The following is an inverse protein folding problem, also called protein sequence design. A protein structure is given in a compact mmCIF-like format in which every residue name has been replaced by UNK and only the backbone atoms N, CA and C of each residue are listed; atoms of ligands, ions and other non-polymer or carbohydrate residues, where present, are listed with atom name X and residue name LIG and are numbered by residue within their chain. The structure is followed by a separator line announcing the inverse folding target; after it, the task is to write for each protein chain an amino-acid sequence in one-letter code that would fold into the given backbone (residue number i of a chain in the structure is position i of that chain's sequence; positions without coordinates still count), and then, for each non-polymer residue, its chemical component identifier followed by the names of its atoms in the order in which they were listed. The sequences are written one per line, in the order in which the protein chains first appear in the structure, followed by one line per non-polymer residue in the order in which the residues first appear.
data_IF_647791788943
#
_entry.id   IF_647791788943
#
_cell.length_a   1.000
_cell.length_b   1.000
_cell.length_c   1.000
_cell.angle_alpha   90.00
_cell.angle_beta   90.00
_cell.angle_gamma   90.00
#
_symmetry.space_group_name_H-M   'P 1'
#
loop_
_entity.id
_entity.type
_entity.pdbx_description
1 polymer ?
#
# COMPACT_ATOMS: atom_id res chain seq x y z
N UNK A 1 -11.43 -9.94 8.03
CA UNK A 1 -11.17 -10.02 6.75
C UNK A 1 -9.72 -9.26 6.19
N UNK A 2 -9.09 -9.42 5.35
CA UNK A 2 -8.31 -9.26 4.76
C UNK A 2 -8.35 -7.34 4.31
N UNK A 3 -7.71 -7.29 4.29
CA UNK A 3 -7.49 -5.51 3.29
C UNK A 3 -5.84 -5.61 2.57
N UNK A 4 -6.07 -4.50 1.62
CA UNK A 4 -4.79 -3.90 0.67
C UNK A 4 -4.56 -2.67 1.78
N UNK A 5 -3.27 -2.47 1.41
CA UNK A 5 -2.47 -1.46 1.78
C UNK A 5 -3.05 -0.27 1.01
N UNK A 6 -3.65 -0.64 -0.65
CA UNK A 6 -3.83 0.55 -1.64
C UNK A 6 -4.99 1.01 -1.52
N UNK A 7 -4.99 1.65 -1.61
CA UNK A 7 -6.71 2.27 -1.50
C UNK A 7 -7.39 3.38 -2.26
N UNK A 8 -8.48 3.93 -2.66
CA UNK A 8 -8.96 5.13 -2.90
C UNK A 8 -10.31 5.58 -2.25
N UNK A 9 -10.68 6.82 -2.08
CA UNK A 9 -11.66 7.15 -1.31
C UNK A 9 -11.70 8.43 -1.98
N UNK A 10 -12.89 9.31 -2.44
CA UNK A 10 -13.41 10.48 -2.98
C UNK A 10 -14.83 10.78 -2.17
N UNK A 11 -14.66 11.87 -1.96
CA UNK A 11 -16.08 12.21 -1.48
C UNK A 11 -16.56 14.21 -1.39
N UNK A 12 -17.38 14.28 -1.93
CA UNK A 12 -17.83 15.42 -2.39
C UNK A 12 -18.96 16.08 -1.42
N UNK A 13 -19.12 17.17 -0.62
CA UNK A 13 -20.27 17.51 -0.22
C UNK A 13 -20.34 18.69 -0.48
N UNK A 14 -21.50 18.85 -0.61
CA UNK A 14 -22.57 20.47 -0.21
C UNK A 14 -23.30 20.79 0.74
N UNK A 15 -22.38 21.85 1.69
CA UNK A 15 -23.37 22.17 2.26
C UNK A 15 -23.48 23.79 2.56
N UNK A 16 -25.06 24.03 2.31
CA UNK A 16 -25.20 25.54 1.96
C UNK A 16 -24.74 25.96 1.01
N UNK A 17 -23.72 26.71 0.58
CA UNK A 17 -22.71 27.18 -0.56
C UNK A 17 -21.60 26.91 -0.21
N UNK A 18 -21.34 26.06 0.40
CA UNK A 18 -19.94 25.80 0.87
C UNK A 18 -19.48 24.44 -0.08
N UNK A 19 -18.76 24.05 -0.76
CA UNK A 19 -18.50 22.49 -1.62
C UNK A 19 -16.95 22.25 -0.68
N UNK A 20 -16.90 20.68 -0.35
CA UNK A 20 -15.97 20.56 -0.04
C UNK A 20 -15.61 18.94 -0.38
N UNK A 21 -14.25 19.00 -1.50
CA UNK A 21 -14.14 17.65 -1.82
C UNK A 21 -12.98 17.01 -1.33
N UNK A 22 -13.01 15.83 -0.65
CA UNK A 22 -12.15 15.21 -0.03
C UNK A 22 -11.75 13.65 -0.50
N UNK A 23 -10.27 13.70 -1.37
CA UNK A 23 -9.52 12.66 -1.90
C UNK A 23 -8.48 11.87 -0.96
N UNK A 24 -8.80 10.64 -0.80
CA UNK A 24 -7.79 9.93 -0.14
C UNK A 24 -7.02 8.73 -0.79
N UNK A 25 -5.82 8.43 -1.03
CA UNK A 25 -4.99 7.63 -1.64
C UNK A 25 -4.28 7.04 -0.62
N UNK A 26 -3.80 5.71 -0.69
CA UNK A 26 -3.55 4.80 0.47
C UNK A 26 -2.14 4.39 -0.62
N UNK A 27 -1.19 3.83 0.24
CA UNK A 27 -0.13 3.29 -0.61
C UNK A 27 0.69 2.26 -0.09
N UNK A 28 1.47 1.24 -0.47
CA UNK A 28 1.87 0.09 0.88
C UNK A 28 2.99 1.32 1.35
N UNK A 29 3.15 1.36 2.81
CA UNK A 29 4.33 1.79 3.64
C UNK A 29 4.41 0.70 5.11
N UNK A 30 5.06 1.15 5.53
CA UNK A 30 6.10 0.10 6.78
C UNK A 30 5.03 0.58 8.21
N UNK A 31 4.90 2.04 8.12
CA UNK A 31 4.02 2.40 9.13
C UNK A 31 3.00 3.48 8.48
N UNK A 32 2.18 4.17 9.46
CA UNK A 32 1.36 5.00 9.38
C UNK A 32 1.69 6.31 9.07
N UNK A 33 1.95 6.73 7.57
CA UNK A 33 2.56 8.21 7.35
C UNK A 33 1.52 8.93 6.70
N UNK A 34 1.38 9.68 7.12
CA UNK A 34 -0.10 10.56 6.41
C UNK A 34 0.35 12.11 6.08
N UNK A 35 0.11 12.05 4.40
CA UNK A 35 0.44 13.70 3.95
C UNK A 35 -1.27 14.53 3.65
N UNK A 36 -1.13 15.45 4.51
CA UNK A 36 -2.52 16.19 4.39
C UNK A 36 -2.48 17.54 3.29
N UNK A 37 -2.94 17.49 2.08
CA UNK A 37 -2.84 18.78 1.51
C UNK A 37 -4.27 19.28 1.21
N UNK A 38 -4.32 21.04 1.85
CA UNK A 38 -5.36 21.76 2.34
C UNK A 38 -5.20 23.12 2.20
N UNK A 39 -6.19 23.81 1.50
CA UNK A 39 -6.51 25.47 1.62
C UNK A 39 -5.68 26.09 3.03
N UNK A 40 -5.40 27.05 3.11
CA UNK A 40 -4.72 27.82 4.44
C UNK A 40 -6.16 27.74 5.26
N UNK A 41 -6.87 28.08 5.11
CA UNK A 41 -8.15 28.41 5.74
C UNK A 41 -8.52 26.93 6.71
N UNK A 42 -8.55 25.87 6.08
CA UNK A 42 -8.59 24.74 6.80
C UNK A 42 -7.29 24.39 7.64
N UNK A 43 -6.28 24.85 8.03
CA UNK A 43 -4.73 24.71 8.74
C UNK A 43 -5.40 24.06 10.05
N UNK A 44 -6.01 24.62 10.78
CA UNK A 44 -6.33 24.55 12.36
C UNK A 44 -7.04 23.13 12.64
N UNK A 45 -7.93 22.69 11.44
CA UNK A 45 -8.28 20.99 11.53
C UNK A 45 -7.27 20.28 11.11
N UNK A 46 -6.02 20.57 10.71
CA UNK A 46 -5.02 19.41 10.64
C UNK A 46 -5.29 18.38 12.04
N UNK A 47 -5.11 18.91 12.90
CA UNK A 47 -5.17 18.04 14.41
C UNK A 47 -6.37 16.56 14.23
N UNK A 48 -6.89 17.49 14.27
CA UNK A 48 -8.63 16.77 14.16
C UNK A 48 -8.53 15.52 13.07
N UNK A 49 -8.09 16.19 11.89
CA UNK A 49 -8.03 14.63 10.35
C UNK A 49 -7.44 13.42 10.50
N UNK A 50 -5.82 14.43 11.51
CA UNK A 50 -5.04 13.35 11.94
C UNK A 50 -5.79 12.55 13.12
N UNK A 51 -6.41 12.83 13.59
CA UNK A 51 -7.16 12.44 14.83
C UNK A 51 -8.17 11.12 14.01
N UNK A 52 -9.05 11.37 13.33
CA UNK A 52 -9.92 10.86 12.51
C UNK A 52 -9.22 9.73 11.53
N UNK A 53 -8.45 9.85 11.16
CA UNK A 53 -7.70 9.05 10.16
C UNK A 53 -7.30 7.83 11.09
N UNK A 54 -6.47 7.86 11.98
CA UNK A 54 -5.73 6.88 13.22
C UNK A 54 -7.04 5.74 13.62
N UNK A 55 -8.11 6.37 13.69
CA UNK A 55 -9.36 5.76 14.48
C UNK A 55 -9.66 4.31 12.70
N UNK A 56 -9.66 4.76 11.60
CA UNK A 56 -9.79 3.62 10.60
C UNK A 56 -8.69 2.91 10.08
N UNK A 57 -7.09 3.68 10.11
CA UNK A 57 -6.03 3.37 9.40
C UNK A 57 -4.97 3.09 10.13
N UNK A 58 -4.31 1.76 9.97
CA UNK A 58 -3.39 1.92 11.16
C UNK A 58 -1.97 1.24 10.24
N UNK A 59 -2.28 1.39 9.36
CA UNK A 59 -0.82 0.84 8.46
C UNK A 59 -0.81 1.66 6.76
N UNK A 60 -0.05 2.39 6.25
CA UNK A 60 0.20 2.49 4.85
C UNK A 60 0.60 3.88 4.50
N UNK A 61 1.03 4.34 3.72
CA UNK A 61 1.26 6.07 3.27
C UNK A 61 -0.02 6.61 3.00
N UNK A 62 -0.78 7.46 3.67
CA UNK A 62 -1.73 7.93 3.33
C UNK A 62 -1.91 9.56 2.84
N UNK A 63 -2.00 9.72 1.40
CA UNK A 63 -1.96 11.23 0.92
C UNK A 63 -2.99 11.85 1.02
N UNK A 64 -3.83 13.12 1.37
CA UNK A 64 -5.22 13.07 1.74
C UNK A 64 -4.99 14.55 0.90
N UNK A 65 -5.97 14.84 -0.24
CA UNK A 65 -6.48 16.12 -1.11
C UNK A 65 -7.77 16.73 -0.57
N UNK A 66 -7.81 18.01 -0.03
CA UNK A 66 -8.96 18.48 0.56
C UNK A 66 -8.94 20.06 -0.54
N UNK A 67 -10.07 19.68 -1.49
CA UNK A 67 -11.15 21.13 -1.82
C UNK A 67 -11.42 21.49 -1.30
N UNK A 68 -11.83 23.39 -0.70
CA UNK A 68 -12.71 23.67 -0.05
C UNK A 68 -12.79 25.34 -1.53
N UNK A 69 -14.68 25.14 -1.41
CA UNK A 69 -15.04 26.19 -2.55
C UNK A 69 -16.21 27.00 -2.12
N UNK A 70 -16.08 28.05 -1.53
CA UNK A 70 -17.12 28.74 -1.11
C UNK A 70 -17.56 29.57 -2.28
N UNK A 71 -18.69 29.55 -2.16
CA UNK A 71 -19.63 30.04 -3.73
C UNK A 71 -20.43 31.15 -3.36
N UNK A 72 -20.78 31.36 -1.57
CA UNK A 72 -21.56 32.49 -1.19
C UNK A 72 -21.39 33.46 -1.74
N UNK A 73 -21.98 34.38 -2.00
CA UNK A 73 -21.44 35.87 -2.37
C UNK A 73 -20.62 36.28 -1.14
N UNK A 74 -19.72 36.55 -1.54
CA UNK A 74 -18.36 37.09 -0.27
C UNK A 74 -18.93 38.39 0.44
N UNK A 75 -19.30 38.43 1.22
CA UNK A 75 -19.12 38.99 2.14
C UNK A 75 -18.24 40.67 2.57
N UNK A 76 -17.48 40.58 1.57
CA UNK A 76 -16.56 41.72 1.67
C UNK A 76 -17.01 42.63 2.38
N UNK A 77 -16.80 43.36 3.55
CA UNK A 77 -16.97 44.64 4.06
C UNK A 77 -15.93 45.48 4.18
N UNK A 78 -16.24 46.55 3.80
CA UNK A 78 -15.45 47.69 4.25
C UNK A 78 -14.90 48.09 5.55
N UNK A 79 -13.96 48.44 5.85
CA UNK A 79 -13.37 49.02 6.76
C UNK A 79 -12.77 50.42 6.91
N UNK A 80 -13.59 50.72 7.42
CA UNK A 80 -13.15 52.40 7.35
C UNK A 80 -12.55 52.62 8.83
N UNK A 81 -10.96 52.85 9.14
CA UNK A 81 -10.66 53.33 10.16
C UNK A 81 -10.31 55.04 10.12
N UNK A 82 -11.04 55.46 11.15
CA UNK A 82 -11.17 56.99 11.19
C UNK A 82 -9.97 57.73 11.93
N UNK A 83 -9.42 57.03 12.95
CA UNK A 83 -8.17 57.41 13.41
C UNK A 83 -7.12 57.48 12.60
N UNK A 84 -6.99 56.24 12.05
CA UNK A 84 -5.54 56.55 11.03
C UNK A 84 -5.51 57.97 10.20
N UNK A 85 -7.27 57.69 9.78
CA UNK A 85 -7.77 59.34 8.49
C UNK A 85 -7.26 60.77 9.28
N UNK A 86 -7.82 60.61 10.31
CA UNK A 86 -7.52 61.88 11.32
C UNK A 86 -5.99 62.18 11.38
N UNK A 87 -5.20 60.85 11.54
CA UNK A 87 -3.84 61.53 11.95
C UNK A 87 -3.13 61.70 10.42
N UNK A 88 -3.60 61.11 9.22
CA UNK A 88 -2.72 61.60 8.03
C UNK A 88 -3.78 62.70 7.64
N UNK A 89 -5.00 63.45 7.86
CA UNK A 89 -5.24 64.64 7.55
C UNK A 89 -4.23 65.69 8.11
N UNK A 90 -3.90 65.42 9.95
CA UNK A 90 -3.43 66.55 10.58
C UNK A 90 -1.66 66.81 9.91
N UNK A 91 -1.42 65.64 9.55
CA UNK A 91 0.12 65.49 8.90
C UNK A 91 0.19 66.38 7.80
N UNK A 92 -0.85 66.24 7.14
CA UNK A 92 -0.64 67.07 5.81
C UNK A 92 -1.01 68.08 6.06
N UNK A 93 -2.25 68.73 6.94
CA UNK A 93 -2.00 70.24 7.40
C UNK A 93 -0.72 70.55 7.90
N UNK A 94 0.25 70.11 9.05
CA UNK A 94 1.52 70.33 9.40
C UNK A 94 2.21 70.04 8.21
N UNK A 95 2.44 69.75 7.07
CA UNK A 95 2.68 69.33 5.74
C UNK A 95 3.01 70.94 5.33
N UNK A 96 1.75 71.17 5.03
CA UNK A 96 0.82 72.18 3.98
C UNK A 96 1.54 73.45 4.77
N UNK A 97 1.41 74.28 6.15
CA UNK A 97 1.98 74.72 6.85
C UNK A 97 3.29 74.75 7.08
N UNK A 98 4.08 74.16 7.30
CA UNK A 98 5.53 73.94 7.42
C UNK A 98 6.29 73.99 6.22
N UNK A 99 5.62 73.48 4.56
CA UNK A 99 6.24 73.92 3.34
C UNK A 99 5.63 75.66 2.67
N UNK A 100 4.49 75.76 3.38
CA UNK A 100 4.01 76.99 2.17
C UNK A 100 2.87 76.55 1.15
N UNK A 101 2.72 74.60 1.42
CA UNK A 101 1.93 74.27 0.02
C UNK A 101 0.55 74.65 0.22
N UNK A 102 -0.26 74.18 -0.83
CA UNK A 102 -1.35 74.50 -1.02
C UNK A 102 -1.97 72.77 -0.37
N UNK A 103 -3.13 72.87 0.63
CA UNK A 103 -3.55 71.46 0.93
C UNK A 103 -4.57 71.07 0.02
N UNK A 104 -4.19 70.06 -0.61
CA UNK A 104 -5.13 69.25 -1.92
C UNK A 104 -6.26 68.56 -1.49
N UNK A 105 -6.08 67.78 -1.02
CA UNK A 105 -5.92 66.59 -0.25
C UNK A 105 -7.30 66.23 -0.27
N UNK A 106 -7.84 65.25 -1.11
CA UNK A 106 -9.68 65.13 -1.52
C UNK A 106 -10.13 63.70 -0.55
N UNK A 107 -11.12 63.71 -0.56
CA UNK A 107 -11.69 62.16 -0.58
C UNK A 107 -11.27 60.82 -0.95
N UNK A 108 -11.19 61.18 -2.15
CA UNK A 108 -11.13 60.02 -3.20
C UNK A 108 -9.60 59.97 -3.18
N UNK A 109 -8.19 60.76 -3.00
CA UNK A 109 -7.07 60.68 -2.24
C UNK A 109 -6.53 60.05 -1.30
N UNK A 110 -7.59 60.85 -0.17
CA UNK A 110 -7.34 60.08 1.15
C UNK A 110 -7.71 58.36 1.10
N UNK A 111 -8.89 58.17 0.79
CA UNK A 111 -9.10 56.64 0.35
C UNK A 111 -8.15 55.52 -0.23
N UNK A 112 -6.98 56.25 -0.65
CA UNK A 112 -5.78 55.44 -1.23
C UNK A 112 -4.62 55.10 -0.51
N UNK A 113 -4.86 55.85 0.72
CA UNK A 113 -3.87 56.08 1.99
C UNK A 113 -3.38 54.21 2.41
N UNK A 114 -2.38 54.11 2.52
CA UNK A 114 -2.79 52.27 3.12
C UNK A 114 -3.33 52.38 4.61
N UNK A 115 -4.12 51.02 4.77
CA UNK A 115 -4.83 51.00 6.19
C UNK A 115 -6.17 51.81 6.45
N UNK A 116 -6.71 52.97 5.73
CA UNK A 116 -7.78 53.86 5.70
C UNK A 116 -8.80 53.08 5.35
N UNK A 117 -8.70 52.45 4.15
CA UNK A 117 -10.10 51.40 4.35
C UNK A 117 -8.97 50.02 3.69
N UNK A 118 -9.39 49.32 4.41
CA UNK A 118 -9.48 47.73 4.54
C UNK A 118 -10.51 47.01 4.07
N UNK A 119 -10.46 46.09 3.21
CA UNK A 119 -11.53 44.54 3.22
C UNK A 119 -10.85 43.91 4.00
N UNK A 120 -12.43 43.29 4.72
CA UNK A 120 -12.30 42.48 5.52
C UNK A 120 -13.00 41.38 5.07
N UNK A 121 -12.52 39.88 5.06
CA UNK A 121 -13.59 39.15 4.66
C UNK A 121 -13.90 38.74 6.52
N UNK A 122 -15.39 38.06 6.31
CA UNK A 122 -15.71 37.86 7.59
C UNK A 122 -15.02 36.75 8.14
N UNK A 123 -14.59 36.57 9.69
CA UNK A 123 -13.95 35.33 10.16
C UNK A 123 -15.02 34.48 9.51
N UNK A 124 -14.31 32.54 9.01
CA UNK A 124 -15.70 31.56 9.01
C UNK A 124 -16.20 31.26 10.04
N UNK A 125 -17.34 30.78 10.26
CA UNK A 125 -17.97 29.86 11.28
C UNK A 125 -17.23 28.58 11.75
N UNK A 126 -16.04 28.73 12.18
CA UNK A 126 -15.29 27.42 12.34
C UNK A 126 -16.28 25.95 12.67
N UNK A 127 -17.30 26.24 13.40
CA UNK A 127 -18.00 25.00 13.61
C UNK A 127 -19.33 24.33 12.65
N UNK A 128 -19.44 25.73 11.59
CA UNK A 128 -20.08 25.12 10.43
C UNK A 128 -18.86 24.77 9.58
N UNK A 129 -17.57 25.48 9.28
CA UNK A 129 -16.88 24.53 8.36
C UNK A 129 -16.28 23.06 9.06
N UNK A 130 -15.82 22.59 10.11
CA UNK A 130 -16.14 21.46 10.64
C UNK A 130 -17.00 20.23 10.40
N UNK A 131 -18.30 20.93 10.69
CA UNK A 131 -19.18 20.03 10.01
C UNK A 131 -19.27 19.39 8.76
N UNK A 132 -19.13 20.62 7.98
CA UNK A 132 -19.16 19.79 6.36
C UNK A 132 -17.91 19.22 6.39
N UNK A 133 -16.70 19.91 6.38
CA UNK A 133 -15.58 19.00 6.16
C UNK A 133 -15.50 17.74 6.98
N UNK A 134 -15.81 17.64 8.27
CA UNK A 134 -16.19 16.25 8.57
C UNK A 134 -17.04 15.28 8.13
N UNK A 135 -17.66 15.57 7.46
CA UNK A 135 -18.98 15.06 6.85
C UNK A 135 -18.27 14.29 5.60
N UNK A 136 -17.53 15.40 4.56
CA UNK A 136 -16.88 14.84 3.43
C UNK A 136 -15.52 13.56 3.97
N UNK A 137 -15.44 14.14 4.76
CA UNK A 137 -14.05 13.10 5.48
C UNK A 137 -14.57 11.46 5.63
N UNK A 138 -15.52 11.58 6.67
CA UNK A 138 -16.36 10.42 7.13
C UNK A 138 -16.71 9.43 5.66
N UNK A 139 -17.53 9.95 4.78
CA UNK A 139 -17.74 9.64 3.68
C UNK A 139 -16.38 9.09 2.43
N UNK A 140 -15.00 9.82 2.89
CA UNK A 140 -13.48 9.40 1.78
C UNK A 140 -13.56 8.59 2.43
N UNK A 141 -13.25 8.48 3.80
CA UNK A 141 -13.15 7.64 4.83
C UNK A 141 -13.25 5.95 4.66
N UNK A 142 -14.73 6.28 4.82
CA UNK A 142 -15.75 4.90 4.35
C UNK A 142 -15.62 4.59 3.13
N UNK A 143 -15.53 4.90 1.79
CA UNK A 143 -15.54 4.41 0.65
C UNK A 143 -13.98 4.10 0.18
N UNK A 144 -12.58 4.56 1.25
CA UNK A 144 -11.58 4.13 1.12
C UNK A 144 -11.34 2.55 2.04
N UNK A 145 -11.98 2.81 2.68
CA UNK A 145 -12.00 1.05 3.47
C UNK A 145 -12.95 0.21 2.86
N UNK A 146 -13.78 0.46 2.61
CA UNK A 146 -14.31 -0.51 1.38
C UNK A 146 -13.73 -0.52 0.01
N UNK A 147 -13.27 0.18 -0.54
CA UNK A 147 -12.53 -0.18 -1.70
C UNK A 147 -10.60 -1.24 -1.31
N UNK A 148 -10.45 -1.06 0.14
CA UNK A 148 -9.37 -1.52 0.63
C UNK A 148 -9.60 -3.19 0.98
N UNK A 149 -11.13 -3.27 1.28
CA UNK A 149 -11.68 -4.57 1.45
C UNK A 149 -11.77 -5.30 0.42
N UNK A 150 -12.26 -5.13 -0.47
CA UNK A 150 -12.72 -4.97 -2.04
C UNK A 150 -10.98 -5.98 -2.54
N UNK A 151 -10.46 -5.22 -2.85
CA UNK A 151 -8.91 -5.68 -3.42
C UNK A 151 -8.42 -6.21 -2.27
N UNK A 152 -8.09 -6.26 -1.01
CA UNK A 152 -7.90 -7.44 0.06
C UNK A 152 -8.74 -8.95 -0.65
N UNK A 153 -9.77 -8.94 -0.50
CA UNK A 153 -10.77 -10.02 -1.01
C UNK A 153 -10.31 -10.53 -2.44
N UNK A 154 -9.94 -9.19 -3.42
CA UNK A 154 -8.95 -10.03 -4.78
C UNK A 154 -7.75 -10.96 -4.69
N UNK A 155 -7.19 -9.83 -3.49
CA UNK A 155 -6.05 -10.69 -3.14
C UNK A 155 -5.93 -11.78 -2.69
N UNK A 156 -6.62 -11.89 -1.88
CA UNK A 156 -7.01 -13.40 -0.98
C UNK A 156 -7.22 -14.44 -2.13
N UNK A 157 -8.22 -14.59 -3.28
CA UNK A 157 -8.48 -14.78 -4.42
C UNK A 157 -7.42 -15.05 -5.44
N UNK A 158 -6.60 -14.28 -5.77
CA UNK A 158 -5.48 -14.47 -6.24
C UNK A 158 -4.34 -15.61 -5.81
N UNK A 159 -3.94 -15.34 -4.74
CA UNK A 159 -3.27 -16.15 -3.75
C UNK A 159 -3.12 -17.13 -3.11
N UNK A 160 -5.07 -17.73 -3.21
CA UNK A 160 -5.50 -19.06 -2.70
C UNK A 160 -5.00 -19.66 -4.17
N UNK A 161 -5.50 -19.30 -5.45
CA UNK A 161 -5.58 -20.18 -6.75
C UNK A 161 -4.05 -20.25 -6.81
N UNK A 162 -2.83 -19.38 -6.30
CA UNK A 162 -1.28 -19.62 -6.73
C UNK A 162 -1.02 -20.82 -5.80
N UNK A 163 -1.29 -20.66 -4.41
CA UNK A 163 -1.29 -21.66 -3.60
C UNK A 163 -1.65 -23.16 -4.68
N UNK A 164 -3.00 -23.04 -4.96
CA UNK A 164 -3.54 -24.26 -5.19
C UNK A 164 -2.51 -25.29 -6.81
N UNK A 165 -2.14 -24.12 -7.70
CA UNK A 165 -1.21 -24.30 -8.46
C UNK A 165 0.17 -24.88 -8.23
N UNK A 166 0.80 -24.29 -6.87
CA UNK A 166 1.68 -24.76 -6.54
C UNK A 166 1.70 -26.09 -5.70
N UNK A 167 0.53 -26.75 -5.05
CA UNK A 167 0.52 -28.11 -4.77
C UNK A 167 0.33 -29.25 -5.52
N UNK A 168 0.20 -28.28 -6.88
CA UNK A 168 -0.20 -29.20 -8.39
C UNK A 168 1.35 -29.73 -8.76
N UNK A 169 2.17 -28.48 -8.94
CA UNK A 169 3.77 -28.71 -9.17
C UNK A 169 3.93 -29.58 -8.52
N UNK A 170 3.80 -29.31 -6.86
CA UNK A 170 4.71 -30.30 -5.64
C UNK A 170 4.07 -31.92 -6.23
N UNK A 171 2.71 -31.89 -6.50
CA UNK A 171 2.59 -34.04 -7.08
C UNK A 171 3.35 -33.92 -7.93
N UNK A 172 3.41 -33.32 -9.23
CA UNK A 172 4.02 -33.54 -10.26
C UNK A 172 5.89 -33.65 -9.79
N UNK A 173 6.60 -33.41 -8.77
CA UNK A 173 7.87 -33.71 -8.36
C UNK A 173 7.74 -34.66 -7.72
N UNK A 174 6.38 -35.19 -6.76
CA UNK A 174 6.43 -36.38 -5.69
C UNK A 174 6.20 -37.73 -7.00
N UNK A 175 5.20 -37.41 -8.09
CA UNK A 175 5.15 -38.37 -8.57
C UNK A 175 6.46 -38.96 -9.83
N UNK A 176 7.57 -37.74 -10.15
CA UNK A 176 8.13 -37.69 -11.07
C UNK A 176 9.60 -38.70 -10.07
N UNK A 177 9.62 -38.23 -9.18
CA UNK A 177 11.11 -38.72 -8.28
C UNK A 177 11.34 -40.55 -8.41
N UNK A 178 10.04 -41.02 -7.77
CA UNK A 178 10.36 -42.89 -8.26
C UNK A 178 10.96 -42.83 -9.66
N UNK A 179 10.15 -42.34 -10.77
CA UNK A 179 10.66 -42.73 -12.26
C UNK A 179 11.84 -42.63 -12.76
N UNK A 180 12.63 -41.53 -12.15
CA UNK A 180 14.01 -40.92 -12.07
C UNK A 180 14.82 -41.77 -11.51
N UNK A 181 14.53 -42.89 -10.50
CA UNK A 181 15.43 -43.74 -9.69
C UNK A 181 15.37 -45.03 -10.74
N UNK A 182 13.99 -45.27 -11.02
CA UNK A 182 14.05 -46.35 -12.19
C UNK A 182 14.80 -46.16 -13.20
N UNK A 183 14.68 -45.65 -13.68
CA UNK A 183 15.43 -44.76 -15.20
C UNK A 183 16.86 -45.09 -14.95
N UNK A 184 17.37 -44.05 -13.60
CA UNK A 184 18.71 -44.34 -13.52
C UNK A 184 19.10 -45.79 -13.75
N UNK A 185 18.50 -46.36 -12.73
CA UNK A 185 18.91 -47.74 -12.64
C UNK A 185 19.29 -48.30 -14.12
N UNK A 186 18.36 -48.52 -15.08
CA UNK A 186 18.36 -48.92 -16.34
C UNK A 186 19.23 -48.27 -17.01
N UNK A 187 19.66 -46.81 -17.26
CA UNK A 187 20.59 -46.91 -17.72
C UNK A 187 21.94 -46.95 -17.24
N UNK A 188 22.02 -46.93 -15.78
CA UNK A 188 23.15 -48.41 -15.29
C UNK A 188 24.08 -49.70 -15.65
N UNK A 189 22.98 -50.29 -15.30
CA UNK A 189 22.55 -51.47 -16.15
C UNK A 189 23.16 -51.57 -17.22
N UNK A 190 22.24 -50.73 -18.17
CA UNK A 190 23.19 -50.63 -19.69
C UNK A 190 24.57 -50.11 -19.83
N UNK A 191 24.94 -49.49 -19.04
CA UNK A 191 26.18 -48.39 -19.17
C UNK A 191 27.05 -50.14 -18.57
N UNK A 192 27.21 -50.26 -18.15
CA UNK A 192 27.42 -51.53 -17.12
C UNK A 192 27.87 -52.69 -18.20
N UNK A 193 27.26 -52.89 -18.83
CA UNK A 193 26.81 -53.75 -19.86
C UNK A 193 27.70 -53.52 -21.08
N UNK A 194 27.71 -52.60 -21.57
CA UNK A 194 28.34 -52.02 -22.70
C UNK A 194 29.97 -51.49 -22.52
N UNK A 195 30.27 -51.36 -21.06
CA UNK A 195 31.62 -51.36 -20.83
C UNK A 195 32.99 -52.62 -20.40
N UNK A 196 31.83 -53.84 -19.72
CA UNK A 196 32.53 -54.81 -19.06
C UNK A 196 32.51 -55.96 -20.10
N UNK A 197 31.99 -55.77 -21.16
CA UNK A 197 31.26 -56.82 -22.51
C UNK A 197 30.62 -58.20 -21.78
N UNK A 198 31.85 -59.38 -21.22
CA UNK A 198 31.23 -60.18 -20.71
C UNK A 198 31.63 -60.47 -19.25
N UNK A 199 31.70 -59.70 -18.35
CA UNK A 199 32.03 -59.60 -16.81
C UNK A 199 30.91 -59.46 -16.25
N UNK A 200 30.41 -60.21 -15.97
CA UNK A 200 29.09 -60.02 -14.77
C UNK A 200 29.25 -59.41 -13.23
N UNK A 201 28.75 -58.24 -13.27
CA UNK A 201 28.58 -57.25 -11.80
C UNK A 201 27.81 -58.45 -11.05
N UNK A 202 27.55 -58.05 -9.79
CA UNK A 202 27.02 -58.64 -8.82
C UNK A 202 25.56 -57.37 -9.17
N UNK A 203 24.67 -58.29 -8.60
CA UNK A 203 23.51 -57.13 -8.75
C UNK A 203 23.38 -55.99 -7.26
N UNK A 204 24.19 -56.88 -6.42
CA UNK A 204 24.23 -55.96 -4.94
C UNK A 204 24.80 -54.97 -5.09
N UNK A 205 26.03 -54.77 -6.32
CA UNK A 205 26.73 -53.64 -6.34
C UNK A 205 25.86 -52.39 -6.95
N UNK A 206 24.98 -52.86 -8.06
CA UNK A 206 24.09 -51.86 -8.70
C UNK A 206 23.33 -51.79 -7.83
N UNK A 207 22.65 -52.53 -7.21
CA UNK A 207 21.73 -52.05 -5.89
C UNK A 207 22.27 -51.08 -5.04
N UNK A 208 23.20 -50.82 -4.78
CA UNK A 208 24.08 -50.15 -3.31
C UNK A 208 24.05 -48.45 -4.42
N UNK A 209 24.79 -48.58 -5.77
CA UNK A 209 24.97 -47.46 -6.28
C UNK A 209 23.61 -46.71 -6.46
N UNK A 210 21.98 -47.54 -6.89
CA UNK A 210 21.14 -46.97 -6.88
C UNK A 210 20.33 -46.47 -5.19
N UNK A 211 20.88 -47.06 -4.21
CA UNK A 211 20.64 -46.72 -3.34
C UNK A 211 20.90 -45.24 -2.88
N UNK A 212 22.40 -45.20 -3.25
CA UNK A 212 23.20 -44.03 -2.82
C UNK A 212 22.52 -42.98 -3.43
N UNK A 213 22.18 -43.29 -5.20
CA UNK A 213 21.35 -42.21 -5.81
C UNK A 213 20.23 -41.72 -5.30
N UNK A 214 19.50 -42.60 -4.77
CA UNK A 214 18.05 -42.22 -4.72
C UNK A 214 18.31 -41.69 -3.25
N UNK A 215 18.86 -41.72 -2.23
CA UNK A 215 19.26 -41.11 -1.36
C UNK A 215 19.46 -39.50 -1.48
N UNK A 216 20.94 -39.05 -2.63
CA UNK A 216 21.00 -38.03 -2.82
C UNK A 216 19.94 -37.12 -3.69
N UNK A 217 19.02 -37.89 -3.78
CA UNK A 217 17.91 -36.93 -4.77
C UNK A 217 16.74 -36.91 -4.33
N UNK A 218 16.86 -37.70 -2.96
CA UNK A 218 15.69 -37.69 -2.16
C UNK A 218 15.06 -35.94 -1.65
N UNK A 219 13.78 -35.91 -2.27
CA UNK A 219 13.00 -34.81 -1.93
C UNK A 219 11.38 -34.80 -0.58
N UNK A 220 11.73 -36.10 -0.19
CA UNK A 220 9.82 -36.38 0.34
C UNK A 220 9.62 -35.54 1.51
N UNK A 221 11.06 -35.27 2.43
CA UNK A 221 10.95 -34.23 3.32
C UNK A 221 11.02 -32.84 2.84
N UNK A 222 10.87 -32.24 1.99
CA UNK A 222 11.02 -30.56 1.09
C UNK A 222 9.31 -31.10 0.74
N UNK A 223 9.38 -31.63 -0.07
CA UNK A 223 8.09 -32.14 -0.54
C UNK A 223 7.00 -32.02 0.34
N UNK A 224 6.72 -32.70 1.70
CA UNK A 224 5.89 -32.60 2.99
C UNK A 224 5.80 -31.17 3.57
N UNK A 225 6.70 -31.20 3.64
CA UNK A 225 7.09 -29.68 4.50
C UNK A 225 6.49 -28.16 3.15
N UNK A 226 6.92 -28.37 1.95
CA UNK A 226 6.46 -27.22 1.67
C UNK A 226 5.07 -27.53 1.47
N UNK A 227 3.94 -28.35 1.10
CA UNK A 227 2.55 -28.76 1.73
C UNK A 227 2.35 -28.11 2.57
N UNK A 228 3.09 -28.49 3.53
CA UNK A 228 2.54 -28.11 5.20
C UNK A 228 2.25 -26.53 4.99
N UNK A 229 3.42 -26.13 4.52
CA UNK A 229 3.29 -24.31 4.46
C UNK A 229 2.72 -23.74 3.30
N UNK A 230 2.16 -24.32 2.40
CA UNK A 230 0.88 -23.98 1.61
C UNK A 230 0.17 -24.12 2.25
N UNK A 231 -1.14 -25.01 2.56
CA UNK A 231 -2.14 -25.86 3.51
C UNK A 231 -1.88 -24.38 4.21
N UNK A 232 -0.60 -23.93 5.42
CA UNK A 232 -0.56 -23.00 6.52
C UNK A 232 -0.89 -21.86 6.30
N UNK A 233 -0.60 -21.03 5.21
CA UNK A 233 -0.27 -20.36 4.51
C UNK A 233 -1.85 -20.05 4.08
N UNK A 234 -3.49 -20.69 3.80
CA UNK A 234 -4.12 -20.77 3.00
C UNK A 234 -5.15 -20.64 4.16
N UNK A 235 -4.66 -21.23 5.65
CA UNK A 235 -5.13 -21.00 6.33
C UNK A 235 -5.39 -19.29 7.00
N UNK A 236 -3.82 -19.23 7.14
CA UNK A 236 -3.98 -17.75 7.93
C UNK A 236 -4.32 -17.09 6.63
N UNK A 237 -4.80 -16.61 5.32
CA UNK A 237 -5.75 -16.11 4.30
C UNK A 237 -7.04 -16.10 4.99
N UNK A 238 -7.37 -17.71 5.46
CA UNK A 238 -8.73 -17.45 6.36
C UNK A 238 -9.19 -17.23 7.50
N UNK A 239 -8.38 -16.70 8.23
CA UNK A 239 -8.10 -16.11 9.65
C UNK A 239 -8.51 -14.29 9.44
N UNK A 240 -9.22 -14.34 10.51
CA UNK A 240 -10.10 -12.76 11.12
C UNK A 240 -9.05 -12.04 11.40
N UNK A 241 -7.51 -12.59 11.71
CA UNK A 241 -6.35 -12.08 12.83
C UNK A 241 -6.22 -10.52 12.02
N UNK A 242 -5.43 -9.61 12.76
CA UNK A 242 -5.17 -8.14 12.70
C UNK A 242 -3.42 -8.40 12.22
N UNK A 243 -3.27 -8.24 10.96
CA UNK A 243 -1.72 -8.01 10.61
C UNK A 243 -1.08 -9.57 10.20
N UNK A 244 -1.67 -9.95 9.78
CA UNK A 244 -1.53 -11.49 9.34
C UNK A 244 -0.35 -11.46 8.08
N UNK A 245 0.08 -10.03 7.61
CA UNK A 245 1.26 -9.95 6.72
C UNK A 245 2.50 -10.16 7.16
N UNK A 246 3.04 -10.34 8.15
CA UNK A 246 3.95 -10.40 8.58
C UNK A 246 4.72 -12.48 9.04
N UNK A 247 3.36 -12.78 9.12
CA UNK A 247 3.31 -14.45 9.36
C UNK A 247 3.00 -14.99 7.62
N UNK A 248 2.44 -14.63 7.09
CA UNK A 248 2.60 -14.78 5.53
C UNK A 248 3.91 -14.78 4.95
N UNK A 249 4.77 -13.76 4.99
CA UNK A 249 5.82 -13.13 4.69
C UNK A 249 6.83 -14.01 5.34
N UNK A 250 6.67 -14.50 6.58
CA UNK A 250 7.31 -15.62 7.41
C UNK A 250 7.01 -16.78 6.68
N UNK A 251 6.00 -17.44 6.17
CA UNK A 251 5.82 -18.46 5.52
C UNK A 251 6.14 -18.33 4.59
N UNK A 252 6.22 -17.68 3.84
CA UNK A 252 6.84 -17.61 2.25
C UNK A 252 7.94 -17.84 2.23
N UNK A 253 8.68 -17.36 3.51
CA UNK A 253 10.56 -17.34 3.53
C UNK A 253 10.48 -18.91 3.74
N UNK A 254 10.10 -19.57 4.34
CA UNK A 254 9.80 -21.26 4.45
C UNK A 254 9.83 -21.66 3.34
N UNK A 255 8.92 -21.60 2.41
CA UNK A 255 8.59 -22.15 0.99
C UNK A 255 9.60 -22.12 -0.10
N UNK A 256 10.47 -21.32 0.50
CA UNK A 256 11.52 -20.64 -0.47
C UNK A 256 12.60 -21.52 -0.50
N UNK A 257 12.10 -21.61 0.85
CA UNK A 257 14.12 -22.35 1.56
C UNK A 257 13.42 -24.26 1.20
N UNK A 258 12.21 -24.75 1.15
CA UNK A 258 12.41 -25.97 0.89
C UNK A 258 12.09 -26.25 -0.66
N UNK A 259 11.67 -25.41 -1.35
CA UNK A 259 11.69 -25.29 -2.74
C UNK A 259 12.87 -25.24 -3.12
N UNK A 260 13.58 -23.85 -2.57
CA UNK A 260 15.91 -24.12 -3.13
C UNK A 260 15.86 -25.34 -2.83
N UNK A 261 16.17 -25.76 -1.66
CA UNK A 261 16.71 -27.53 -1.41
C UNK A 261 15.96 -28.62 -2.55
N UNK A 262 14.80 -28.50 -2.80
CA UNK A 262 13.95 -29.51 -3.74
C UNK A 262 15.23 -29.05 -4.72
N UNK A 263 15.34 -27.87 -5.51
CA UNK A 263 16.49 -27.21 -6.74
C UNK A 263 17.89 -27.76 -6.53
N UNK A 264 18.25 -27.67 -5.57
CA UNK A 264 19.36 -28.49 -5.45
C UNK A 264 19.33 -29.84 -5.42
N UNK A 265 18.19 -30.39 -4.91
CA UNK A 265 18.54 -32.09 -5.03
C UNK A 265 18.25 -32.54 -6.19
N UNK A 266 17.82 -31.49 -7.03
CA UNK A 266 16.77 -31.52 -8.75
C UNK A 266 18.22 -32.28 -10.01
N UNK A 267 17.88 -33.91 -10.11
CA UNK A 267 19.37 -34.32 -11.03
C UNK A 267 18.21 -34.98 -12.32
N UNK A 268 17.35 -34.26 -12.84
CA UNK A 268 16.46 -34.17 -13.88
C UNK A 268 15.55 -32.74 -14.43
N UNK A 269 15.76 -32.50 -15.71
CA UNK A 269 15.18 -31.61 -16.38
C UNK A 269 13.59 -31.17 -15.69
N UNK A 270 13.04 -31.52 -15.69
CA UNK A 270 11.73 -31.93 -15.05
C UNK A 270 11.36 -31.17 -13.77
N UNK A 271 12.02 -31.89 -13.35
CA UNK A 271 12.11 -31.58 -11.94
C UNK A 271 12.99 -29.94 -11.55
N UNK A 272 13.69 -29.91 -11.86
CA UNK A 272 14.77 -28.41 -12.03
C UNK A 272 13.44 -27.73 -12.56
N UNK A 273 12.69 -27.53 -13.51
CA UNK A 273 12.12 -26.71 -14.66
C UNK A 273 10.79 -26.27 -13.43
N UNK A 274 9.91 -27.34 -12.56
CA UNK A 274 9.33 -27.16 -11.71
C UNK A 274 9.22 -26.16 -10.82
N UNK A 275 10.94 -26.87 -9.95
CA UNK A 275 11.50 -26.44 -8.94
C UNK A 275 11.55 -24.55 -9.10
N UNK A 276 12.26 -24.25 -10.71
CA UNK A 276 11.88 -23.09 -11.18
C UNK A 276 10.85 -22.09 -11.05
N UNK A 277 9.94 -22.72 -11.49
CA UNK A 277 8.72 -22.30 -11.44
C UNK A 277 8.08 -22.05 -10.19
N UNK A 278 8.14 -22.90 -9.23
CA UNK A 278 7.48 -22.90 -8.11
C UNK A 278 8.90 -21.48 -6.66
N UNK A 279 9.82 -21.33 -7.34
CA UNK A 279 10.23 -20.12 -6.59
C UNK A 279 9.75 -18.59 -7.06
N UNK A 280 9.57 -19.03 -8.84
CA UNK A 280 8.98 -17.32 -9.24
C UNK A 280 7.16 -17.31 -8.75
N UNK A 281 6.69 -18.52 -8.36
CA UNK A 281 5.64 -18.60 -8.38
C UNK A 281 5.76 -17.95 -6.63
N UNK A 282 6.61 -18.61 -5.35
CA UNK A 282 6.68 -18.12 -3.96
C UNK A 282 7.05 -16.73 -3.91
N UNK A 283 7.85 -16.04 -4.97
CA UNK A 283 8.27 -14.82 -5.17
C UNK A 283 6.70 -13.79 -5.39
N UNK A 284 6.15 -13.95 -7.03
CA UNK A 284 4.71 -13.31 -6.74
C UNK A 284 3.94 -13.49 -6.04
N UNK A 285 3.90 -14.39 -5.07
CA UNK A 285 3.16 -14.58 -3.89
C UNK A 285 2.99 -12.98 -2.51
N UNK A 286 4.91 -13.77 -2.35
CA UNK A 286 5.75 -12.69 -1.59
C UNK A 286 5.75 -11.40 -2.16
N UNK A 287 5.57 -10.91 -3.52
CA UNK A 287 5.41 -9.71 -3.71
C UNK A 287 3.88 -9.09 -3.13
N UNK A 288 2.62 -9.56 -3.63
CA UNK A 288 1.59 -9.85 -3.31
C UNK A 288 1.26 -9.48 -1.69
N UNK A 289 1.88 -10.55 -1.09
CA UNK A 289 1.91 -10.41 0.90
C UNK A 289 2.10 -8.80 0.98
N UNK A 290 2.95 -8.29 0.35
CA UNK A 290 3.89 -6.78 1.28
C UNK A 290 2.78 -5.79 1.24
N UNK A 291 1.22 -6.55 0.46
CA UNK A 291 0.48 -5.22 0.32
C UNK A 291 -0.61 -5.88 1.12
N UNK A 292 -0.53 -6.77 2.00
CA UNK A 292 -1.87 -7.27 3.08
C UNK A 292 -1.66 -6.69 4.57
N UNK A 293 -2.77 -6.11 5.02
CA UNK A 293 -2.93 -5.33 6.74
C UNK A 293 -3.24 -6.18 7.19
#
# INVERSE_FOLDING_TARGET
MIKSMTGFGRCEIMEGERRFTVEIKGVNHRYLDTSIRMPKKLNFFETSIRSLLKQSIQRGKVDIFITYEDLSESQVSLKYNEALAGEYLSYFQKMADTFSLENDIRVSALSRYPEILTMEEQAPDEEKLWTGLKRALDGAIAQFVETRGLEGENLKKDLTRKLDGMLMMVDSIEKRAPQIIAEYRKKLEKKVKELLEDTQIEDSRIAAEVVIFADKICTDEEVVRLKSHVEHMKETLLSDDNGIGRKLDFIAQEMNREANTILSKANDLEIANLGIELKTEIEKIREQIQNIE
#
